data_IF_144470958254
#
_entry.id   IF_144470958254
#
_cell.length_a   1.000
_cell.length_b   1.000
_cell.length_c   1.000
_cell.angle_alpha   90.00
_cell.angle_beta   90.00
_cell.angle_gamma   90.00
#
_symmetry.space_group_name_H-M   'P 1'
#
loop_
_entity.id
_entity.type
_entity.pdbx_description
1 polymer ?
#
# COMPACT_ATOMS: atom_id res chain seq x y z
N UNK A 1 -1.58 15.01 -41.69
CA UNK A 1 -2.66 17.00 -40.64
C UNK A 1 -2.75 16.28 -39.15
N UNK A 2 -1.74 16.97 -38.54
CA UNK A 2 -2.06 16.99 -37.14
C UNK A 2 -3.48 16.92 -36.74
N UNK A 3 -4.26 16.08 -36.08
CA UNK A 3 -4.94 16.66 -34.70
C UNK A 3 -4.96 15.98 -33.61
N UNK A 4 -4.88 16.84 -32.36
CA UNK A 4 -4.77 15.47 -30.90
C UNK A 4 -5.95 15.44 -30.31
N UNK A 5 -6.08 14.76 -29.34
CA UNK A 5 -6.93 14.31 -28.53
C UNK A 5 -6.66 14.10 -26.98
N UNK A 6 -6.32 14.70 -26.66
CA UNK A 6 -6.63 14.89 -24.51
C UNK A 6 -6.17 13.56 -24.31
N UNK A 7 -5.07 13.68 -23.28
CA UNK A 7 -4.55 13.51 -21.97
C UNK A 7 -5.60 13.90 -20.79
N UNK A 8 -6.17 12.81 -20.43
CA UNK A 8 -7.07 12.49 -19.30
C UNK A 8 -6.02 12.81 -18.61
N UNK A 9 -5.78 13.87 -17.68
CA UNK A 9 -5.01 13.82 -16.15
C UNK A 9 -5.98 13.49 -15.34
N UNK A 10 -5.96 12.29 -14.78
CA UNK A 10 -7.05 12.03 -13.88
C UNK A 10 -5.70 13.08 -12.39
N UNK A 11 -6.69 14.44 -12.13
CA UNK A 11 -6.27 14.50 -10.76
C UNK A 11 -6.91 14.39 -9.72
N UNK A 12 -6.26 12.93 -8.81
CA UNK A 12 -6.51 12.22 -7.84
C UNK A 12 -6.43 13.26 -6.29
N UNK A 13 -7.48 13.93 -5.76
CA UNK A 13 -7.20 14.90 -4.54
C UNK A 13 -6.21 14.35 -3.59
N UNK A 14 -5.80 15.52 -3.14
CA UNK A 14 -5.32 15.35 -1.92
C UNK A 14 -5.81 15.35 -0.86
N UNK A 15 -6.20 13.98 -0.07
CA UNK A 15 -6.87 13.46 0.79
C UNK A 15 -5.62 13.75 2.23
N UNK A 16 -5.88 15.02 2.71
CA UNK A 16 -5.10 15.21 3.73
C UNK A 16 -5.49 13.96 5.49
N UNK A 17 -5.22 12.68 4.95
CA UNK A 17 -5.61 12.00 5.71
C UNK A 17 -5.27 12.18 7.22
N UNK A 18 -5.58 12.79 8.38
CA UNK A 18 -5.31 12.71 9.83
C UNK A 18 -5.68 11.38 10.12
N UNK A 19 -4.55 10.92 10.21
CA UNK A 19 -4.21 9.44 10.54
C UNK A 19 -3.04 8.76 10.47
N UNK A 20 -2.04 7.88 10.94
CA UNK A 20 -1.06 7.01 10.42
C UNK A 20 -1.02 6.90 8.97
N UNK A 21 0.46 7.31 8.76
CA UNK A 21 0.62 7.63 7.43
C UNK A 21 0.66 5.33 7.37
N UNK A 22 -0.43 5.56 5.95
CA UNK A 22 -0.27 3.91 5.87
C UNK A 22 1.01 3.66 4.66
N UNK A 23 1.92 4.42 4.83
CA UNK A 23 3.20 4.01 3.51
C UNK A 23 2.61 4.32 2.04
N UNK A 24 3.68 4.26 0.92
CA UNK A 24 3.08 4.29 -0.17
C UNK A 24 2.48 3.30 -1.09
N UNK A 25 1.85 3.70 -1.90
CA UNK A 25 0.71 3.01 -2.61
C UNK A 25 1.58 2.12 -3.73
N UNK A 26 0.86 0.76 -3.48
CA UNK A 26 1.67 -0.21 -4.49
C UNK A 26 1.02 -1.85 -4.61
N UNK A 27 1.66 -2.78 -4.62
CA UNK A 27 1.59 -3.72 -4.74
C UNK A 27 1.66 -5.13 -3.70
N UNK A 28 1.27 -5.69 -2.69
CA UNK A 28 1.50 -6.50 -1.70
C UNK A 28 2.38 -7.59 -2.44
N UNK A 29 3.63 -7.82 -2.11
CA UNK A 29 4.74 -8.77 -3.18
C UNK A 29 4.81 -9.72 -1.55
N UNK A 30 4.84 -9.18 -0.59
CA UNK A 30 5.07 -10.39 0.49
C UNK A 30 4.40 -9.82 1.75
N UNK A 31 4.47 -10.94 3.09
CA UNK A 31 3.94 -10.13 4.27
C UNK A 31 4.49 -11.54 5.39
N UNK A 32 5.14 -10.92 6.06
CA UNK A 32 5.66 -11.27 7.30
C UNK A 32 5.42 -11.29 8.68
N UNK A 33 5.28 -12.00 9.55
CA UNK A 33 5.22 -12.33 10.75
C UNK A 33 6.01 -12.59 11.79
N UNK A 34 6.75 -11.62 13.06
CA UNK A 34 7.84 -12.05 13.98
C UNK A 34 7.23 -12.24 15.36
N UNK A 35 7.66 -12.72 16.22
CA UNK A 35 7.36 -12.83 17.62
C UNK A 35 8.60 -11.78 17.71
N UNK A 36 8.54 -10.88 19.32
CA UNK A 36 8.96 -10.19 19.63
C UNK A 36 9.12 -9.83 21.22
N UNK A 37 9.66 -9.73 22.14
CA UNK A 37 9.87 -9.66 23.56
C UNK A 37 8.32 -9.23 24.25
N UNK A 38 7.94 -8.53 23.28
CA UNK A 38 6.61 -7.40 23.01
C UNK A 38 5.36 -7.55 23.00
N UNK A 39 5.44 -9.16 21.90
CA UNK A 39 4.57 -9.35 21.26
C UNK A 39 4.84 -10.00 19.30
N UNK A 40 4.02 -9.89 18.62
CA UNK A 40 3.76 -10.34 17.33
C UNK A 40 4.04 -9.48 16.09
N UNK A 41 4.80 -8.77 15.84
CA UNK A 41 4.94 -7.72 14.58
C UNK A 41 4.29 -8.21 13.33
N UNK A 42 3.75 -7.58 12.42
CA UNK A 42 2.65 -7.88 11.59
C UNK A 42 3.71 -6.87 10.19
N UNK A 43 4.29 -6.67 9.36
CA UNK A 43 4.60 -6.59 8.22
C UNK A 43 4.38 -7.18 6.50
N UNK A 44 3.72 -5.93 5.76
CA UNK A 44 3.76 -6.33 4.46
C UNK A 44 4.72 -5.47 3.50
N UNK A 45 5.32 -6.31 2.92
CA UNK A 45 6.32 -6.17 1.37
C UNK A 45 5.50 -5.38 0.57
N UNK A 46 4.89 -3.87 -0.01
CA UNK A 46 4.60 -3.21 -1.12
C UNK A 46 5.87 -2.72 -2.41
N UNK A 47 5.28 -3.45 -3.61
CA UNK A 47 5.75 -2.93 -4.81
C UNK A 47 5.39 -1.57 -5.24
N UNK A 48 6.26 -0.62 -5.09
CA UNK A 48 5.71 0.89 -5.45
C UNK A 48 5.41 0.60 -7.07
N UNK A 49 5.15 1.45 -7.32
CA UNK A 49 4.86 2.11 -9.01
C UNK A 49 6.56 1.76 -9.71
N UNK A 50 7.14 2.73 -9.18
CA UNK A 50 8.67 2.71 -9.69
C UNK A 50 9.73 1.91 -9.39
N UNK A 51 8.68 0.64 -8.97
CA UNK A 51 9.40 -0.73 -8.59
C UNK A 51 10.24 -0.96 -7.13
N UNK A 52 10.11 0.18 -6.68
CA UNK A 52 10.66 0.14 -5.16
C UNK A 52 9.87 -0.59 -3.99
N UNK A 53 10.70 -1.46 -3.00
CA UNK A 53 10.23 -2.26 -2.48
C UNK A 53 10.13 -1.60 -0.71
N UNK A 54 9.23 -1.65 0.02
CA UNK A 54 9.29 -0.63 0.79
C UNK A 54 8.01 -2.36 1.67
N UNK A 55 8.97 -1.65 3.44
CA UNK A 55 8.41 -2.47 4.54
C UNK A 55 7.44 -1.73 5.24
N UNK A 56 6.24 -1.95 5.16
CA UNK A 56 5.22 -1.34 5.89
C UNK A 56 4.55 -2.48 7.13
N UNK A 57 4.84 -1.70 8.42
CA UNK A 57 4.42 -2.37 9.73
C UNK A 57 2.69 -2.07 9.97
N UNK A 58 1.89 -3.11 9.74
CA UNK A 58 0.89 -3.04 10.04
C UNK A 58 -0.11 -3.76 11.17
N UNK A 59 -0.98 -3.46 11.29
CA UNK A 59 -2.44 -4.57 12.33
C UNK A 59 -2.18 -5.61 12.13
N UNK A 60 -2.91 -6.91 12.76
CA UNK A 60 -3.03 -8.15 12.62
C UNK A 60 -4.28 -8.70 11.64
N UNK A 61 -5.05 -7.71 11.91
CA UNK A 61 -6.08 -7.29 10.79
C UNK A 61 -5.77 -6.94 9.18
N UNK A 62 -5.45 -5.93 9.57
CA UNK A 62 -4.74 -5.91 8.02
C UNK A 62 -3.90 -6.68 7.46
N UNK A 63 -2.60 -7.19 8.13
CA UNK A 63 -1.73 -8.08 7.92
C UNK A 63 -2.56 -9.49 7.19
N UNK A 64 -4.03 -10.22 7.52
CA UNK A 64 -5.14 -10.76 7.57
C UNK A 64 -5.69 -10.92 6.21
N UNK A 65 -6.12 -9.67 6.09
CA UNK A 65 -6.55 -9.01 4.83
C UNK A 65 -5.59 -9.14 3.39
N UNK A 66 -4.70 -7.97 3.88
CA UNK A 66 -3.82 -7.95 2.87
C UNK A 66 -3.05 -9.35 2.24
N UNK A 67 -3.17 -10.02 0.87
CA UNK A 67 -2.44 -11.44 0.23
C UNK A 67 -1.73 -10.47 -0.61
N UNK A 68 -0.64 -11.17 -1.11
CA UNK A 68 0.18 -11.05 -2.30
C UNK A 68 -0.92 -11.05 -3.30
N UNK A 69 -0.04 -9.75 -4.33
CA UNK A 69 -1.15 -9.22 -5.62
C UNK A 69 -2.23 -8.14 -5.12
N UNK A 70 -2.47 -7.80 -3.46
CA UNK A 70 -3.16 -7.14 -3.28
C UNK A 70 -3.10 -5.63 -3.37
N UNK A 71 -3.86 -4.98 -3.55
CA UNK A 71 -3.59 -3.42 -4.00
C UNK A 71 -3.48 -2.82 -2.15
N UNK A 72 -2.62 -1.85 -2.30
CA UNK A 72 -2.08 -1.19 -0.86
C UNK A 72 -2.43 0.13 -1.13
N UNK A 73 -2.92 0.96 -0.26
CA UNK A 73 -3.34 0.64 0.76
C UNK A 73 -4.31 -0.04 1.08
N UNK A 74 -5.20 0.17 -0.69
CA UNK A 74 -6.77 -0.39 -0.87
C UNK A 74 -7.33 -1.49 0.31
N UNK A 75 -6.63 -2.46 0.33
CA UNK A 75 -6.57 -3.64 1.57
C UNK A 75 -7.05 -3.81 2.84
N UNK A 76 -6.15 -2.56 3.39
CA UNK A 76 -6.57 -1.73 4.98
C UNK A 76 -7.96 -1.38 5.09
N UNK A 77 -8.78 -0.99 4.27
CA UNK A 77 -10.02 -0.64 4.46
C UNK A 77 -10.68 -1.78 4.07
N UNK A 78 -12.05 -1.50 5.06
CA UNK A 78 -13.07 -2.44 4.34
C UNK A 78 -14.03 -2.14 3.27
#
# INVERSE_FOLDING_TARGET
>A
MKRHTAIVAALLGLVTACGPDAGPAGRVVDKHSVYTGVGRLHTLTVRTADGEHTKVKVSRLDHRRCHRGSAYPACTRD
#
